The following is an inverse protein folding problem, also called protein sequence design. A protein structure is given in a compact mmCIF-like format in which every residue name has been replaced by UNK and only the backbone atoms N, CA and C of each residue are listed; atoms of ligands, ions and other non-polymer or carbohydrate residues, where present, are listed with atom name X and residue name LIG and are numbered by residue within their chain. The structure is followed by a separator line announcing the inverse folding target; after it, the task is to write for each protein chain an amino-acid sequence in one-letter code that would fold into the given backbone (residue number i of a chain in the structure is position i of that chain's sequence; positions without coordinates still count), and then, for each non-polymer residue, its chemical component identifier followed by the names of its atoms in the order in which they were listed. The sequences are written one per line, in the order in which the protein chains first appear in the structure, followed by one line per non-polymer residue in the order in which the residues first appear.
data_IF_227173120542
#
_entry.id   IF_227173120542
#
_cell.length_a   1.000
_cell.length_b   1.000
_cell.length_c   1.000
_cell.angle_alpha   90.00
_cell.angle_beta   90.00
_cell.angle_gamma   90.00
#
_symmetry.space_group_name_H-M   'P 1'
#
loop_
_entity.id
_entity.type
_entity.pdbx_description
1 polymer ?
#
# COMPACT_ATOMS: atom_id res chain seq x y z
N UNK A 1 11.97 5.23 -7.19
CA UNK A 1 11.83 4.79 -6.19
C UNK A 1 10.81 5.97 -5.07
N UNK A 2 9.82 5.79 -5.30
CA UNK A 2 8.51 6.39 -4.79
C UNK A 2 9.18 6.16 -3.48
N UNK A 3 9.10 7.33 -2.25
CA UNK A 3 8.90 7.79 -0.92
C UNK A 3 7.50 6.68 -0.29
N UNK A 4 7.59 6.47 0.96
CA UNK A 4 6.08 5.70 1.61
C UNK A 4 5.19 7.31 1.25
N UNK A 5 4.31 6.70 0.80
CA UNK A 5 3.31 7.64 0.34
C UNK A 5 2.12 7.44 1.07
N UNK A 6 0.98 8.22 1.86
CA UNK A 6 -0.13 7.41 2.83
C UNK A 6 -1.44 8.69 2.34
N UNK A 7 -2.51 7.96 2.02
CA UNK A 7 -3.71 8.53 1.83
C UNK A 7 -4.75 8.08 3.12
N UNK A 8 -5.88 8.75 3.17
CA UNK A 8 -7.18 8.52 3.88
C UNK A 8 -8.40 7.72 2.83
N UNK A 9 -8.94 6.53 3.22
CA UNK A 9 -10.03 6.16 2.68
C UNK A 9 -10.72 5.46 3.51
N UNK A 10 -11.96 5.60 3.30
CA UNK A 10 -13.40 5.32 4.45
C UNK A 10 -13.11 5.23 5.81
N UNK A 11 -12.33 6.11 6.38
CA UNK A 11 -11.83 5.92 7.95
C UNK A 11 -10.80 5.23 8.49
N UNK A 12 -10.04 4.70 6.92
CA UNK A 12 -8.55 4.00 7.44
C UNK A 12 -7.74 5.07 6.24
N UNK A 13 -6.41 5.40 7.53
CA UNK A 13 -5.16 5.46 6.92
C UNK A 13 -4.67 4.91 5.91
N UNK A 14 -3.98 4.67 5.10
CA UNK A 14 -3.17 3.79 4.33
C UNK A 14 -1.97 4.03 4.05
N UNK A 15 -0.95 3.32 3.89
CA UNK A 15 0.44 3.41 3.90
C UNK A 15 1.36 2.49 2.36
N UNK A 16 1.36 3.50 1.58
CA UNK A 16 2.18 2.22 0.82
C UNK A 16 3.60 2.83 0.23
N UNK A 17 4.63 1.43 0.42
CA UNK A 17 5.40 2.08 -0.05
C UNK A 17 6.29 0.57 -1.08
N UNK A 18 7.14 1.30 -2.20
CA UNK A 18 7.03 0.22 -3.58
C UNK A 18 8.86 0.23 -3.40
N UNK A 19 9.49 -0.22 -3.99
CA UNK A 19 10.91 -0.82 -3.79
C UNK A 19 11.33 -1.29 -4.77
N UNK A 20 11.97 -1.15 -5.38
CA UNK A 20 12.77 -1.61 -6.46
C UNK A 20 13.76 -2.64 -6.21
N UNK A 21 13.88 -3.68 -5.98
CA UNK A 21 15.39 -4.78 -6.14
C UNK A 21 16.45 -3.88 -6.62
N UNK A 22 17.91 -4.26 -5.79
CA UNK A 22 18.99 -3.52 -6.64
C UNK A 22 19.39 -4.29 -7.95
N UNK A 23 18.73 -3.92 -9.30
CA UNK A 23 19.28 -4.66 -10.27
C UNK A 23 20.18 -3.93 -11.53
N UNK A 24 20.92 -4.71 -12.27
CA UNK A 24 21.61 -3.34 -13.54
C UNK A 24 20.78 -3.02 -14.62
N UNK A 25 19.28 -3.63 -14.44
CA UNK A 25 18.01 -2.72 -15.20
C UNK A 25 16.76 -2.69 -14.71
N UNK A 26 15.68 -2.08 -15.03
CA UNK A 26 14.30 -2.79 -14.50
C UNK A 26 14.29 -3.92 -14.90
N UNK A 27 13.36 -4.73 -13.70
CA UNK A 27 13.55 -6.03 -14.10
C UNK A 27 11.74 -6.12 -13.93
N UNK A 28 11.03 -4.95 -13.41
CA UNK A 28 9.62 -4.72 -13.27
C UNK A 28 9.14 -5.55 -11.97
N UNK A 29 10.32 -6.03 -11.52
CA UNK A 29 9.87 -6.60 -10.00
C UNK A 29 9.92 -5.26 -9.06
N UNK A 30 8.92 -5.02 -8.31
CA UNK A 30 8.50 -4.35 -7.40
C UNK A 30 8.11 -4.66 -6.16
N UNK A 31 8.83 -4.48 -5.03
CA UNK A 31 8.52 -4.56 -3.63
C UNK A 31 7.50 -3.83 -3.08
N UNK A 32 6.50 -4.44 -2.55
CA UNK A 32 5.39 -3.54 -2.54
C UNK A 32 4.97 -3.93 -1.00
N UNK A 33 4.89 -2.48 0.08
CA UNK A 33 4.32 -3.13 1.75
C UNK A 33 2.89 -2.34 1.36
N UNK A 34 1.95 -2.56 1.99
CA UNK A 34 0.61 -1.97 2.11
C UNK A 34 0.27 -2.36 3.79
N UNK A 35 0.27 -1.15 4.36
CA UNK A 35 -0.14 -1.17 5.89
C UNK A 35 -1.40 -0.29 5.78
N UNK A 36 -2.33 -0.61 6.83
CA UNK A 36 -3.71 0.04 6.93
C UNK A 36 -4.03 0.52 8.30
N UNK A 37 -4.26 1.58 8.80
CA UNK A 37 -4.71 1.67 10.65
C UNK A 37 -6.19 2.70 10.31
N UNK A 38 -6.69 2.29 11.18
CA UNK A 38 -7.91 2.58 11.56
C UNK A 38 -8.05 4.16 11.85
N UNK A 39 -8.65 4.93 11.53
CA UNK A 39 -8.85 6.74 11.81
C UNK A 39 -9.54 6.69 12.42
N UNK A 40 -9.23 7.26 14.43
CA UNK A 40 -9.66 7.65 15.25
C UNK A 40 -10.96 8.79 14.82
N UNK A 41 -12.21 9.01 15.59
CA UNK A 41 -12.69 10.69 15.51
C UNK A 41 -12.12 11.56 15.70
N UNK A 42 -10.80 11.37 16.84
CA UNK A 42 -9.71 12.84 16.51
C UNK A 42 -8.52 12.69 15.22
N UNK A 43 -8.98 11.97 14.26
CA UNK A 43 -8.21 11.80 13.35
C UNK A 43 -6.52 11.10 13.57
N UNK A 44 -6.59 10.62 14.46
CA UNK A 44 -5.50 9.62 14.86
C UNK A 44 -5.04 8.56 14.16
N UNK A 45 -4.21 8.16 13.65
CA UNK A 45 -4.56 6.76 13.19
C UNK A 45 -4.05 5.59 13.85
N UNK A 46 -4.81 4.56 14.20
CA UNK A 46 -4.48 3.71 15.47
C UNK A 46 -3.23 2.58 14.56
N UNK A 47 -3.37 1.21 15.76
CA UNK A 47 -1.94 0.02 15.23
C UNK A 47 -1.99 0.43 13.25
N UNK A 48 -1.00 0.35 12.93
CA UNK A 48 -0.87 -0.40 11.66
C UNK A 48 -1.24 -1.54 11.44
N UNK A 49 -1.66 -2.38 10.47
CA UNK A 49 -2.03 -3.73 10.17
C UNK A 49 -1.65 -3.51 8.86
N UNK A 50 -0.40 -4.34 8.53
CA UNK A 50 -0.01 -5.07 6.98
C UNK A 50 -0.73 -5.99 6.18
N UNK A 51 -1.37 -5.27 5.12
CA UNK A 51 -2.07 -6.68 4.16
C UNK A 51 -1.06 -7.45 3.44
N UNK A 52 -0.09 -6.73 3.16
CA UNK A 52 1.32 -7.62 2.75
C UNK A 52 2.59 -6.38 2.90
N UNK A 53 3.71 -7.45 3.53
CA UNK A 53 5.20 -6.91 3.36
C UNK A 53 6.30 -7.22 2.93
N UNK A 54 6.75 -6.22 2.39
CA UNK A 54 8.08 -6.36 0.81
C UNK A 54 7.53 -7.75 0.24
N UNK A 55 6.45 -7.79 -0.14
CA UNK A 55 5.90 -8.36 -1.19
C UNK A 55 6.41 -8.03 -2.08
N UNK A 56 6.71 -9.38 -3.40
CA UNK A 56 7.71 -9.50 -4.73
C UNK A 56 6.28 -9.20 -5.86
N UNK A 57 6.00 -8.35 -6.40
CA UNK A 57 5.41 -8.83 -8.01
C UNK A 57 5.95 -8.03 -9.29
N UNK A 58 5.22 -8.72 -10.19
CA UNK A 58 5.76 -8.46 -11.23
C UNK A 58 5.20 -7.13 -11.63
N UNK A 59 5.49 -5.94 -12.65
CA UNK A 59 4.52 -5.10 -12.88
C UNK A 59 5.08 -4.34 -13.97
N UNK A 60 4.47 -3.65 -15.04
CA UNK A 60 5.08 -2.79 -16.25
C UNK A 60 5.98 -1.85 -15.63
N UNK A 61 5.94 -0.90 -14.66
CA UNK A 61 6.12 0.18 -14.19
C UNK A 61 6.13 0.08 -12.46
N UNK A 62 7.27 1.31 -12.24
CA UNK A 62 6.30 1.80 -10.53
C UNK A 62 4.92 2.54 -10.37
N UNK A 63 4.77 2.73 -11.26
CA UNK A 63 3.24 3.65 -10.99
C UNK A 63 1.94 2.19 -11.28
N UNK A 64 1.90 1.86 -12.42
CA UNK A 64 1.53 0.54 -11.95
C UNK A 64 1.39 -0.65 -11.14
N UNK A 65 2.56 -0.51 -10.22
CA UNK A 65 3.16 -1.28 -8.79
C UNK A 65 2.12 -0.35 -7.92
N UNK A 66 1.85 0.76 -7.74
CA UNK A 66 1.45 1.72 -6.74
C UNK A 66 -0.47 1.58 -7.67
N UNK A 67 -0.54 1.82 -8.48
CA UNK A 67 -2.15 1.53 -8.95
C UNK A 67 -2.84 0.20 -8.55
N UNK A 68 -1.64 -0.90 -8.35
CA UNK A 68 -2.46 -2.24 -7.81
C UNK A 68 -2.79 -2.35 -6.46
N UNK A 69 -1.17 -1.53 -5.79
CA UNK A 69 -1.29 -2.04 -4.37
C UNK A 69 -2.53 -0.57 -3.94
N UNK A 70 -2.74 0.12 -4.60
CA UNK A 70 -4.02 1.16 -3.86
C UNK A 70 -5.33 0.31 -4.50
N UNK A 71 -5.58 -0.58 -5.52
CA UNK A 71 -6.94 -1.07 -5.79
C UNK A 71 -7.07 -2.04 -4.78
N UNK A 72 -5.74 -2.99 -4.05
CA UNK A 72 -6.11 -4.15 -3.60
C UNK A 72 -5.96 -3.68 -2.18
N UNK A 73 -5.17 -2.55 -1.90
CA UNK A 73 -6.01 -1.53 -0.79
C UNK A 73 -7.16 -1.28 -0.22
N UNK A 74 -7.71 -0.64 -1.64
CA UNK A 74 -9.43 -0.49 -1.37
C UNK A 74 -10.42 -1.60 -1.74
N UNK A 75 -9.87 -2.30 -2.11
CA UNK A 75 -10.86 -3.78 -2.31
C UNK A 75 -10.42 -4.65 -0.75
N UNK A 76 -9.72 -4.57 0.12
CA UNK A 76 -9.46 -5.15 0.98
C UNK A 76 -10.41 -4.22 2.24
N UNK A 77 -10.17 -2.50 2.48
CA UNK A 77 -11.47 -2.15 3.08
C UNK A 77 -12.90 -1.98 2.94
N UNK A 78 -13.11 -2.39 1.35
CA UNK A 78 -14.23 -2.10 0.95
C UNK A 78 -15.24 -3.60 1.43
N UNK A 79 -14.27 -4.62 1.83
CA UNK A 79 -14.75 -6.27 2.29
C UNK A 79 -14.49 -5.74 4.19
N UNK A 80 -14.57 -5.19 4.73
CA UNK A 80 -14.32 -5.11 5.62
C UNK A 80 -15.82 -5.06 6.45
N UNK A 81 -16.23 -4.76 7.83
CA UNK A 81 -17.25 -4.37 8.16
C UNK A 81 -17.07 -3.16 8.14
N UNK A 82 -18.62 -1.86 7.74
CA UNK A 82 -18.21 -0.62 8.37
C UNK A 82 -18.40 -0.27 9.46
N UNK A 83 -17.36 0.56 9.92
CA UNK A 83 -17.21 1.33 10.80
C UNK A 83 -18.34 2.56 11.76
#
# INVERSE_FOLDING_TARGET
MRDAEAFEYRGWRVTIEIRQPAAESDTGVYMTTIAIAATGPDGAAGEPVFLCKRAQYVYLDEDAAYQAAVARARAHIDGLPRR
#
